data_IF_375664547861
#
_entry.id   IF_375664547861
#
_cell.length_a   1.000
_cell.length_b   1.000
_cell.length_c   1.000
_cell.angle_alpha   90.00
_cell.angle_beta   90.00
_cell.angle_gamma   90.00
#
_symmetry.space_group_name_H-M   'P 1'
#
loop_
_entity.id
_entity.type
_entity.pdbx_description
1 polymer ?
#
# COMPACT_ATOMS: atom_id res chain seq x y z
N UNK A 1 -18.44 -8.26 5.78
CA UNK A 1 -17.99 -6.68 5.22
C UNK A 1 -17.85 -5.68 6.87
N UNK A 2 -16.71 -5.59 6.68
CA UNK A 2 -16.32 -4.64 8.26
C UNK A 2 -16.03 -3.35 7.49
N UNK A 3 -16.77 -2.96 7.68
CA UNK A 3 -16.44 -0.90 7.32
C UNK A 3 -15.18 -0.18 8.90
N UNK A 4 -14.21 0.19 8.44
CA UNK A 4 -13.41 0.66 9.08
C UNK A 4 -13.21 2.02 9.01
N UNK A 5 -13.85 3.10 9.58
CA UNK A 5 -13.65 4.18 9.05
C UNK A 5 -12.81 5.13 10.79
N UNK A 6 -11.67 4.85 10.35
CA UNK A 6 -10.66 5.15 11.71
C UNK A 6 -9.60 6.39 11.19
N UNK A 7 -8.76 7.15 12.27
CA UNK A 7 -8.31 8.14 12.01
C UNK A 7 -6.49 7.36 12.15
N UNK A 8 -6.29 6.33 12.42
CA UNK A 8 -5.34 5.75 12.66
C UNK A 8 -5.09 4.12 11.91
N UNK A 9 -4.29 3.61 11.93
CA UNK A 9 -3.93 2.15 10.85
C UNK A 9 -5.60 1.57 11.37
N UNK A 10 -6.02 1.12 10.31
CA UNK A 10 -7.25 0.25 9.65
C UNK A 10 -6.85 -0.75 10.25
N UNK A 11 -6.39 -1.58 9.72
CA UNK A 11 -5.47 -3.19 10.68
C UNK A 11 -4.30 -3.13 11.06
N UNK A 12 -4.43 -3.64 12.02
CA UNK A 12 -2.36 -3.79 12.57
C UNK A 12 -2.57 -5.19 13.17
N UNK A 13 -1.82 -6.10 12.47
CA UNK A 13 -1.31 -7.40 12.91
C UNK A 13 -0.27 -7.66 13.28
N UNK A 14 0.41 -7.31 14.52
CA UNK A 14 1.52 -7.95 15.47
C UNK A 14 1.71 -8.93 15.54
N UNK A 15 2.80 -9.80 15.28
CA UNK A 15 3.25 -11.36 16.07
C UNK A 15 1.95 -12.23 16.26
N UNK A 16 1.27 -12.14 14.58
CA UNK A 16 -0.23 -12.72 14.67
C UNK A 16 0.05 -13.69 13.45
N UNK A 17 -0.73 -15.27 13.61
CA UNK A 17 -0.47 -15.85 12.69
C UNK A 17 -1.93 -16.03 11.50
N UNK A 18 -2.11 -16.63 10.57
CA UNK A 18 -2.77 -17.06 9.80
C UNK A 18 -3.89 -15.99 9.47
N UNK A 19 -3.56 -14.33 9.68
CA UNK A 19 -4.66 -13.92 9.07
C UNK A 19 -5.23 -13.70 8.41
N UNK A 20 -7.22 -13.56 8.02
CA UNK A 20 -7.87 -13.45 6.62
C UNK A 20 -8.30 -12.34 6.91
N UNK A 21 -8.25 -11.01 5.81
CA UNK A 21 -8.22 -10.05 5.41
C UNK A 21 -9.29 -10.02 4.52
N UNK A 22 -10.43 -10.08 4.44
CA UNK A 22 -11.34 -10.50 3.25
C UNK A 22 -12.77 -9.82 3.21
N UNK A 23 -12.80 -9.13 1.89
CA UNK A 23 -14.22 -8.63 1.75
C UNK A 23 -14.21 -7.17 2.23
N UNK A 24 -13.58 -6.86 2.99
CA UNK A 24 -13.70 -5.54 3.91
C UNK A 24 -13.18 -3.95 3.22
N UNK A 25 -13.90 -2.53 3.37
CA UNK A 25 -13.86 -1.55 2.91
C UNK A 25 -13.32 -1.13 4.33
N UNK A 26 -12.07 -0.70 4.11
CA UNK A 26 -10.84 0.21 4.93
C UNK A 26 -11.18 1.57 4.39
N UNK A 27 -11.55 2.53 5.43
CA UNK A 27 -11.38 4.05 4.37
C UNK A 27 -10.92 4.91 5.87
N UNK A 28 -9.96 5.65 5.24
CA UNK A 28 -9.10 6.91 6.11
C UNK A 28 -9.93 7.98 5.62
N UNK A 29 -10.47 8.44 6.73
CA UNK A 29 -10.87 9.94 6.42
C UNK A 29 -10.04 11.05 6.96
N UNK A 30 -8.96 10.89 7.23
CA UNK A 30 -7.63 11.93 8.35
C UNK A 30 -7.20 12.23 6.86
N UNK A 31 -7.41 13.24 6.18
CA UNK A 31 -7.06 14.37 5.48
C UNK A 31 -4.90 14.33 5.87
N UNK A 32 -4.23 13.73 5.15
CA UNK A 32 -2.97 13.98 5.41
C UNK A 32 -2.11 13.17 6.43
N UNK A 33 -2.90 12.00 6.86
CA UNK A 33 -1.52 11.45 7.72
C UNK A 33 -0.51 10.16 7.27
N UNK A 34 -0.06 10.92 6.52
CA UNK A 34 0.99 9.80 6.05
C UNK A 34 1.77 8.92 6.63
N UNK A 35 1.46 8.90 7.63
CA UNK A 35 2.03 7.68 8.98
C UNK A 35 1.17 6.41 9.22
N UNK A 36 -0.03 6.29 8.56
CA UNK A 36 -0.79 4.92 9.23
C UNK A 36 -1.08 4.18 7.81
N UNK A 37 -1.68 3.05 8.49
CA UNK A 37 -1.43 1.65 6.97
C UNK A 37 -2.88 1.46 6.89
N UNK A 38 -3.69 1.37 6.00
CA UNK A 38 -4.85 0.39 5.83
C UNK A 38 -4.41 -0.88 6.19
N UNK A 39 -3.48 -1.49 6.08
CA UNK A 39 -3.12 -2.74 6.57
C UNK A 39 -2.10 -3.29 6.74
N UNK A 40 -1.63 -3.36 8.39
CA UNK A 40 0.04 -3.65 8.71
C UNK A 40 -0.05 -4.64 8.85
N UNK A 41 1.33 -5.40 8.69
CA UNK A 41 1.34 -6.64 8.81
C UNK A 41 3.22 -6.41 9.37
N UNK A 42 3.56 -6.88 10.84
CA UNK A 42 4.74 -6.69 11.42
C UNK A 42 4.59 -8.48 11.92
N UNK A 43 5.79 -8.42 11.45
CA UNK A 43 5.79 -10.54 12.30
C UNK A 43 4.81 -11.32 12.13
N UNK A 44 4.25 -11.14 11.30
CA UNK A 44 2.73 -11.86 10.91
C UNK A 44 2.13 -12.04 9.32
N UNK A 45 1.92 -13.45 9.29
CA UNK A 45 0.92 -13.93 7.97
C UNK A 45 -0.31 -13.90 8.31
N UNK A 46 -0.95 -13.84 6.53
CA UNK A 46 -1.88 -14.48 6.20
C UNK A 46 -2.26 -13.84 4.62
N UNK A 47 -3.59 -13.70 4.19
CA UNK A 47 -4.08 -13.37 2.85
C UNK A 47 -4.66 -11.98 3.14
N UNK A 48 -4.92 -11.45 2.33
CA UNK A 48 -5.04 -9.93 2.28
C UNK A 48 -6.05 -10.19 0.90
N UNK A 49 -7.31 -10.15 0.68
CA UNK A 49 -8.04 -10.48 -0.72
C UNK A 49 -8.91 -10.08 -0.88
N UNK A 50 -9.31 -9.12 -2.03
CA UNK A 50 -11.05 -8.42 -2.34
C UNK A 50 -11.57 -7.60 -1.32
N UNK A 51 -10.67 -6.62 -0.53
CA UNK A 51 -10.55 -5.78 -0.13
C UNK A 51 -10.57 -4.39 -0.64
N UNK A 52 -10.90 -2.87 -0.13
CA UNK A 52 -11.28 -1.59 -0.49
C UNK A 52 -10.54 -1.22 0.47
N UNK A 53 -9.37 -0.61 -0.16
CA UNK A 53 -8.54 0.09 0.70
C UNK A 53 -8.41 1.57 0.61
N UNK A 54 -8.79 2.89 0.80
CA UNK A 54 -8.15 4.12 0.57
C UNK A 54 -7.60 5.12 1.32
N UNK A 55 -7.48 5.73 1.42
CA UNK A 55 -7.55 7.40 1.88
C UNK A 55 -6.17 7.04 3.23
N UNK A 56 -5.30 6.21 3.88
CA UNK A 56 -4.17 5.50 4.50
C UNK A 56 -2.96 6.56 3.65
N UNK A 57 -2.05 6.24 4.91
CA UNK A 57 -0.57 6.53 4.31
C UNK A 57 -0.13 5.70 3.78
N UNK A 58 -0.23 4.30 3.87
CA UNK A 58 0.40 3.70 2.76
C UNK A 58 -0.94 2.65 2.77
N UNK A 59 -1.60 1.76 1.83
CA UNK A 59 -2.13 1.17 1.01
C UNK A 59 -1.98 -0.18 2.53
N UNK A 60 -1.44 -1.28 1.69
CA UNK A 60 -1.03 -2.17 2.57
C UNK A 60 0.83 -2.48 2.50
N UNK A 61 1.09 -2.32 4.26
CA UNK A 61 2.20 -2.58 4.26
C UNK A 61 2.82 -3.96 5.28
N UNK A 62 3.56 -4.43 4.42
CA UNK A 62 3.86 -5.75 5.24
C UNK A 62 5.86 -5.39 5.60
N UNK A 63 5.85 -6.03 6.39
CA UNK A 63 7.68 -6.07 7.08
C UNK A 63 7.52 -7.42 7.62
N UNK A 64 9.47 -8.22 7.43
CA UNK A 64 9.31 -8.83 7.96
C UNK A 64 9.13 -10.60 8.04
N UNK A 65 8.17 -10.80 6.97
CA UNK A 65 7.31 -11.71 7.19
C UNK A 65 7.45 -12.36 5.22
N UNK A 66 6.71 -13.87 5.92
CA UNK A 66 6.74 -14.77 4.40
C UNK A 66 5.50 -15.17 4.45
N UNK A 67 5.34 -16.02 3.14
CA UNK A 67 4.31 -16.91 2.46
C UNK A 67 2.75 -15.99 2.64
N UNK A 68 3.07 -14.80 2.19
CA UNK A 68 1.63 -13.54 2.04
C UNK A 68 1.19 -13.39 0.54
N UNK A 69 -0.24 -13.65 0.65
CA UNK A 69 -1.09 -13.08 -0.94
C UNK A 69 -1.95 -12.11 -0.43
N UNK A 70 -1.26 -11.13 -1.50
CA UNK A 70 -2.12 -10.15 -1.74
C UNK A 70 -3.00 -10.08 -2.80
N UNK A 71 -4.22 -10.43 -3.20
CA UNK A 71 -5.01 -10.58 -4.39
C UNK A 71 -6.20 -9.86 -4.25
N UNK A 72 -6.32 -9.51 -5.66
CA UNK A 72 -7.80 -9.21 -6.00
C UNK A 72 -8.22 -7.46 -5.20
N UNK A 73 -7.03 -6.89 -4.65
CA UNK A 73 -7.58 -5.74 -4.14
C UNK A 73 -7.94 -4.49 -4.95
N UNK A 74 -8.40 -3.90 -4.58
CA UNK A 74 -8.98 -2.31 -4.85
C UNK A 74 -8.08 -1.00 -3.84
N UNK A 75 -7.00 -1.09 -4.20
CA UNK A 75 -5.77 0.35 -3.33
C UNK A 75 -5.66 1.49 -3.96
N UNK A 76 -6.39 2.21 -3.34
CA UNK A 76 -6.16 3.82 -4.02
C UNK A 76 -6.35 5.10 -3.50
N UNK A 77 -5.92 5.91 -3.32
CA UNK A 77 -6.22 7.35 -2.86
C UNK A 77 -5.45 7.22 -1.72
N UNK A 78 -4.46 6.34 -1.63
CA UNK A 78 -3.36 6.31 -0.47
C UNK A 78 -2.18 7.25 -0.75
N UNK A 79 -1.46 7.93 0.30
CA UNK A 79 -0.96 9.46 0.40
C UNK A 79 0.73 9.21 0.18
N UNK A 80 0.94 7.55 0.22
CA UNK A 80 2.23 6.98 -0.06
C UNK A 80 2.21 5.83 -1.30
N UNK A 81 2.70 4.51 -0.24
CA UNK A 81 2.91 3.54 -1.58
C UNK A 81 1.48 3.12 -1.42
N UNK A 82 0.84 2.51 -2.83
CA UNK A 82 -0.29 1.38 -2.59
C UNK A 82 -0.02 0.39 -1.78
N UNK A 83 1.06 -0.90 -2.27
CA UNK A 83 1.71 -1.84 -1.74
C UNK A 83 3.09 -1.52 -1.35
N UNK A 84 3.56 -1.91 -0.32
CA UNK A 84 5.27 -1.52 0.53
C UNK A 84 5.11 -3.42 1.10
N UNK A 85 6.36 -3.85 0.89
CA UNK A 85 6.89 -4.94 1.01
C UNK A 85 8.50 -4.96 1.51
N UNK A 86 8.94 -5.21 2.71
CA UNK A 86 9.83 -4.35 3.37
C UNK A 86 10.65 -5.84 4.08
N UNK A 87 11.74 -6.92 4.31
CA UNK A 87 12.25 -7.40 4.27
C UNK A 87 11.50 -9.12 4.52
N UNK A 88 10.93 -9.39 3.17
CA UNK A 88 10.17 -10.18 3.68
C UNK A 88 10.23 -11.50 2.11
N UNK A 89 9.85 -12.58 2.29
CA UNK A 89 9.79 -13.80 1.31
C UNK A 89 9.05 -14.61 0.97
N UNK A 90 8.46 -14.97 -0.82
CA UNK A 90 7.34 -15.64 -0.62
C UNK A 90 6.18 -15.01 -1.06
N UNK A 91 5.88 -13.47 -1.54
CA UNK A 91 5.11 -12.96 -1.45
C UNK A 91 4.37 -13.10 -2.36
N UNK A 92 3.37 -13.11 -2.98
CA UNK A 92 1.89 -13.45 -4.00
C UNK A 92 1.30 -11.68 -4.30
N UNK A 93 1.80 -10.48 -5.25
CA UNK A 93 0.89 -10.04 -5.45
C UNK A 93 0.00 -9.69 -6.61
N UNK A 94 -1.21 -10.33 -6.44
CA UNK A 94 -1.51 -10.63 -7.62
C UNK A 94 -3.15 -9.92 -8.15
N UNK A 95 -3.26 -9.63 -9.29
CA UNK A 95 -4.46 -8.97 -9.71
C UNK A 95 -5.60 -8.48 -8.83
N UNK A 96 -4.63 -7.42 -8.31
CA UNK A 96 -4.87 -5.71 -7.98
C UNK A 96 -5.18 -4.93 -8.56
N UNK A 97 -6.19 -3.93 -8.03
CA UNK A 97 -6.17 -2.37 -9.23
C UNK A 97 -5.36 -1.58 -8.41
N UNK A 98 -4.45 -1.24 -8.48
CA UNK A 98 -3.61 -0.52 -7.46
C UNK A 98 -3.44 1.12 -8.17
N UNK A 99 -4.23 1.85 -7.84
CA UNK A 99 -3.93 3.26 -8.74
C UNK A 99 -4.20 4.40 -7.34
N UNK A 100 -3.96 5.92 -8.18
CA UNK A 100 -4.12 6.55 -7.24
C UNK A 100 -3.67 6.99 -6.52
N UNK A 101 -1.98 6.08 -6.13
CA UNK A 101 -1.18 6.06 -4.75
C UNK A 101 -0.13 7.05 -4.69
N UNK A 102 -0.12 7.89 -4.16
CA UNK A 102 1.30 8.52 -4.19
C UNK A 102 1.31 9.86 -3.07
N UNK A 103 2.88 10.13 -3.02
CA UNK A 103 3.41 11.13 -2.37
C UNK A 103 2.36 12.56 -1.69
N UNK A 104 1.82 13.27 -0.90
CA UNK A 104 1.89 15.20 -0.90
C UNK A 104 3.17 15.16 -1.59
N UNK A 105 3.41 16.61 -1.56
CA UNK A 105 4.07 17.12 -2.34
C UNK A 105 5.67 17.88 -0.97
N UNK A 106 6.84 17.09 -1.13
CA UNK A 106 7.44 17.73 -0.11
C UNK A 106 7.90 16.49 0.94
N UNK A 107 7.54 15.69 0.68
CA UNK A 107 7.43 13.63 1.06
C UNK A 107 8.84 13.59 0.69
N UNK A 108 9.82 12.99 1.37
CA UNK A 108 10.73 12.46 1.07
C UNK A 108 10.73 10.68 0.87
N UNK A 109 9.50 9.95 0.94
CA UNK A 109 8.94 9.11 1.30
C UNK A 109 9.22 7.69 0.21
N UNK A 110 9.29 6.70 0.04
CA UNK A 110 8.89 6.02 -1.43
C UNK A 110 7.45 6.21 -1.54
N UNK A 111 7.26 6.30 -2.13
CA UNK A 111 5.73 6.54 -2.97
C UNK A 111 5.48 5.77 -4.31
N UNK A 112 5.48 4.54 -4.60
CA UNK A 112 5.17 3.71 -5.72
C UNK A 112 3.78 3.59 -5.52
N UNK A 113 3.49 2.89 -6.56
CA UNK A 113 2.04 1.99 -6.93
C UNK A 113 2.79 0.36 -5.52
N UNK A 114 3.86 -0.16 -5.79
CA UNK A 114 4.12 -1.07 -5.24
C UNK A 114 5.89 -0.94 -5.08
N UNK A 115 6.09 -0.85 -3.99
CA UNK A 115 7.79 -0.63 -3.10
C UNK A 115 8.23 -2.19 -2.61
N UNK A 116 8.71 -2.46 -3.49
CA UNK A 116 9.90 -3.61 -2.77
C UNK A 116 11.45 -3.52 -2.40
N UNK A 117 11.84 -3.55 -1.00
CA UNK A 117 12.73 -3.64 -0.32
C UNK A 117 12.97 -4.98 0.17
N UNK A 118 14.32 -5.27 0.41
CA UNK A 118 15.41 -6.61 0.75
C UNK A 118 14.26 -7.65 0.87
N UNK A 119 13.73 -8.26 -0.08
CA UNK A 119 13.00 -9.28 -0.40
C UNK A 119 12.87 -9.81 -1.60
N UNK A 120 12.57 -11.20 -1.24
CA UNK A 120 13.34 -12.32 -2.42
C UNK A 120 12.11 -13.53 -2.89
N UNK A 121 11.75 -13.88 -3.85
CA UNK A 121 10.73 -14.59 -4.37
C UNK A 121 9.10 -13.57 -3.79
N UNK A 122 9.08 -12.71 -5.17
CA UNK A 122 7.90 -11.60 -4.95
C UNK A 122 7.34 -12.04 -6.08
N UNK A 123 6.34 -12.31 -6.53
CA UNK A 123 5.38 -12.88 -7.42
C UNK A 123 4.63 -11.72 -7.80
N UNK A 124 4.81 -10.66 -8.64
CA UNK A 124 3.76 -9.50 -8.99
C UNK A 124 3.27 -9.47 -10.30
N UNK A 125 2.04 -10.05 -10.42
CA UNK A 125 1.73 -10.45 -11.76
C UNK A 125 -0.07 -10.10 -11.77
N UNK A 126 -0.48 -9.90 -12.98
CA UNK A 126 -2.05 -9.60 -13.59
C UNK A 126 -2.24 -8.49 -13.33
N UNK A 127 -1.65 -7.27 -11.53
CA UNK A 127 -1.88 -6.45 -11.55
C UNK A 127 -2.17 -5.06 -12.57
N UNK A 128 -3.50 -4.07 -12.30
CA UNK A 128 -3.33 -3.00 -12.72
C UNK A 128 -3.00 -2.05 -11.88
N UNK A 129 -1.62 -1.41 -12.07
CA UNK A 129 -1.01 -0.13 -11.65
C UNK A 129 -1.17 1.05 -12.68
N UNK A 130 -1.52 1.79 -11.91
CA UNK A 130 -1.72 2.97 -13.13
C UNK A 130 -2.00 4.08 -12.36
N UNK A 131 -1.62 5.68 -12.86
CA UNK A 131 -1.97 6.71 -11.82
C UNK A 131 -1.44 7.01 -10.75
N UNK A 132 0.11 5.89 -10.06
CA UNK A 132 0.62 6.47 -9.36
C UNK A 132 1.56 7.48 -8.86
N UNK A 133 1.56 8.66 -8.10
CA UNK A 133 2.13 9.53 -8.05
C UNK A 133 3.61 9.59 -7.65
N UNK A 134 4.61 9.21 -8.06
CA UNK A 134 5.89 9.76 -7.33
C UNK A 134 6.49 10.94 -8.12
N UNK A 135 6.07 11.87 -6.82
CA UNK A 135 6.39 13.25 -6.99
C UNK A 135 7.75 13.36 -6.49
N UNK A 136 8.50 13.06 -7.60
CA UNK A 136 9.96 13.37 -8.45
C UNK A 136 9.66 15.52 -8.54
N UNK A 137 10.59 15.99 -7.33
CA UNK A 137 10.87 17.51 -7.68
C UNK A 137 10.82 17.40 -9.39
N UNK A 138 10.36 17.76 -10.36
CA UNK A 138 10.14 18.27 -11.21
C UNK A 138 10.17 19.67 -10.85
N UNK A 139 11.32 20.41 -10.67
CA UNK A 139 11.62 21.77 -11.16
C UNK A 139 11.81 21.80 -12.76
N UNK A 140 10.41 21.44 -13.13
CA UNK A 140 10.49 21.95 -14.63
C UNK A 140 10.50 23.73 -14.47
N UNK A 141 11.61 24.61 -14.20
CA UNK A 141 11.95 25.47 -14.50
C UNK A 141 11.51 26.12 -16.19
N UNK A 142 10.37 26.69 -15.83
CA UNK A 142 9.70 27.10 -17.17
C UNK A 142 10.27 28.27 -17.63
N UNK A 143 11.24 27.98 -17.70
CA UNK A 143 12.29 29.08 -18.65
C UNK A 143 11.48 29.56 -19.97
N UNK A 144 10.31 30.06 -20.11
CA UNK A 144 10.24 31.18 -21.31
C UNK A 144 11.38 31.33 -22.01
N UNK A 145 12.05 31.23 -22.84
CA UNK A 145 12.43 31.84 -23.82
C UNK A 145 11.49 32.27 -24.92
N UNK A 146 10.81 33.08 -25.23
CA UNK A 146 10.81 34.43 -26.10
C UNK A 146 10.26 35.45 -25.40
#
# INVERSE_FOLDING_TARGET
MVNLNNSSTGLDYNNSKDAIIENNTLKNNAIYSSHFNGVYFDNSNGNISNNNITGYGQGVSISNIKNVNINKNTISENTGTGVSIGNSSNISVKGNNINKNGCYPGSSAVCDGIHISNSSNVDISKNNINNNLVYILSMVVQIMLL
#
